data_IF_702557649349
#
_entry.id   IF_702557649349
#
_cell.length_a   1.000
_cell.length_b   1.000
_cell.length_c   1.000
_cell.angle_alpha   90.00
_cell.angle_beta   90.00
_cell.angle_gamma   90.00
#
_symmetry.space_group_name_H-M   'P 1'
#
loop_
_entity.id
_entity.type
_entity.pdbx_description
1 polymer ?
#
# COMPACT_ATOMS: atom_id res chain seq x y z
N UNK A 1 25.08 -34.55 -26.12
CA UNK A 1 24.57 -34.00 -25.82
C UNK A 1 23.90 -33.83 -24.06
N UNK A 2 24.37 -32.91 -23.48
CA UNK A 2 24.08 -32.82 -22.14
C UNK A 2 23.10 -33.11 -21.48
N UNK A 3 22.60 -34.14 -20.68
CA UNK A 3 21.20 -34.35 -20.14
C UNK A 3 21.48 -33.38 -18.96
N UNK A 4 20.33 -32.66 -19.38
CA UNK A 4 20.14 -31.67 -18.04
C UNK A 4 20.10 -32.60 -16.68
N UNK A 5 20.56 -32.06 -15.62
CA UNK A 5 19.88 -32.54 -14.02
C UNK A 5 18.97 -32.46 -14.06
N UNK A 6 18.23 -33.58 -13.01
CA UNK A 6 17.21 -33.67 -12.59
C UNK A 6 16.95 -32.60 -11.36
N UNK A 7 15.62 -32.00 -11.46
CA UNK A 7 15.51 -30.64 -10.61
C UNK A 7 15.52 -31.42 -8.94
N UNK A 8 15.01 -32.56 -8.91
CA UNK A 8 14.73 -32.71 -7.20
C UNK A 8 16.46 -33.07 -7.53
N UNK A 9 17.52 -33.32 -7.64
CA UNK A 9 18.48 -33.33 -7.33
C UNK A 9 19.68 -31.97 -7.47
N UNK A 10 19.01 -31.14 -7.91
CA UNK A 10 19.66 -29.81 -8.55
C UNK A 10 19.53 -28.84 -6.94
N UNK A 11 17.84 -29.29 -6.51
CA UNK A 11 17.71 -28.56 -5.37
C UNK A 11 18.10 -30.01 -3.93
N UNK A 12 18.69 -30.46 -4.47
CA UNK A 12 19.53 -32.40 -3.25
C UNK A 12 17.89 -32.56 -2.51
N UNK A 13 17.22 -33.08 -2.67
CA UNK A 13 15.80 -33.50 -2.61
C UNK A 13 15.12 -34.56 -3.16
N UNK A 14 14.30 -35.25 -2.73
CA UNK A 14 14.40 -36.67 -3.11
C UNK A 14 12.04 -36.25 -3.69
N UNK A 15 12.24 -37.17 -5.03
CA UNK A 15 11.07 -36.91 -5.87
C UNK A 15 10.08 -37.53 -4.87
N UNK A 16 9.24 -36.76 -4.17
CA UNK A 16 7.70 -36.60 -3.28
C UNK A 16 8.05 -35.52 -2.42
N UNK A 17 8.96 -34.84 -1.96
CA UNK A 17 9.35 -33.51 -0.86
C UNK A 17 7.72 -32.54 -0.87
N UNK A 18 7.47 -32.67 0.18
CA UNK A 18 6.43 -31.12 0.53
C UNK A 18 6.84 -30.14 -0.04
N UNK A 19 5.86 -29.47 -0.37
CA UNK A 19 6.17 -27.66 -0.49
C UNK A 19 7.20 -27.04 0.03
N UNK A 20 6.90 -27.30 1.11
CA UNK A 20 7.38 -26.67 2.46
C UNK A 20 9.08 -27.05 2.39
N UNK A 21 9.53 -28.86 2.44
CA UNK A 21 10.67 -29.06 1.94
C UNK A 21 11.57 -28.49 0.64
N UNK A 22 10.29 -28.01 -0.43
CA UNK A 22 10.88 -27.54 -1.91
C UNK A 22 11.68 -26.53 -1.69
N UNK A 23 10.71 -25.43 -0.35
CA UNK A 23 10.90 -24.15 -0.83
C UNK A 23 12.08 -23.93 0.70
N UNK A 24 12.32 -24.64 1.29
CA UNK A 24 13.39 -24.65 2.54
C UNK A 24 14.63 -25.50 1.86
N UNK A 25 14.45 -26.09 0.76
CA UNK A 25 15.78 -26.86 -0.33
C UNK A 25 16.18 -25.07 -1.00
N UNK A 26 15.01 -25.07 -1.41
CA UNK A 26 15.32 -23.85 -2.65
C UNK A 26 16.08 -22.18 -2.09
N UNK A 27 15.87 -22.17 -0.74
CA UNK A 27 16.21 -21.01 0.30
C UNK A 27 17.95 -21.37 0.71
N UNK A 28 17.98 -22.94 0.53
CA UNK A 28 19.42 -22.59 0.97
C UNK A 28 20.06 -23.19 0.17
N UNK A 29 19.73 -23.54 -1.67
CA UNK A 29 20.55 -23.84 -2.56
C UNK A 29 20.67 -21.73 -3.23
N UNK A 30 20.14 -21.55 -2.92
CA UNK A 30 19.99 -19.85 -3.47
C UNK A 30 21.12 -18.77 -2.45
N UNK A 31 20.97 -19.43 -1.44
CA UNK A 31 21.76 -18.36 -0.24
C UNK A 31 22.92 -19.12 0.00
N UNK A 32 23.60 -20.50 -1.01
CA UNK A 32 24.57 -20.55 -1.34
C UNK A 32 25.26 -20.17 -2.74
N UNK A 33 24.36 -20.02 -3.35
CA UNK A 33 25.00 -20.04 -5.16
C UNK A 33 24.76 -18.59 -4.88
N UNK A 34 24.11 -17.41 -4.06
CA UNK A 34 23.98 -16.25 -3.95
C UNK A 34 25.27 -14.86 -4.99
N UNK A 35 24.79 -13.88 -5.65
CA UNK A 35 26.09 -13.36 -6.34
C UNK A 35 27.14 -12.48 -4.99
N UNK A 36 26.13 -12.32 -4.16
CA UNK A 36 26.66 -11.73 -3.25
C UNK A 36 27.87 -11.78 -2.43
N UNK A 37 27.53 -13.31 -2.19
CA UNK A 37 29.11 -14.36 -1.31
C UNK A 37 30.04 -14.36 -2.06
N UNK A 38 29.64 -14.14 -3.51
CA UNK A 38 30.75 -14.79 -4.47
C UNK A 38 31.60 -13.24 -5.21
N UNK A 39 31.01 -12.31 -4.88
CA UNK A 39 31.75 -10.87 -4.72
C UNK A 39 33.43 -10.75 -4.87
N UNK A 40 34.16 -11.85 -3.84
CA UNK A 40 35.44 -11.34 -4.08
C UNK A 40 36.15 -12.53 -4.63
N UNK A 41 35.60 -13.57 -5.11
CA UNK A 41 36.09 -14.93 -6.32
C UNK A 41 36.36 -14.96 -7.60
N UNK A 42 37.18 -15.69 -7.49
CA UNK A 42 37.66 -15.39 -9.17
C UNK A 42 36.47 -15.51 -10.72
N UNK A 43 37.10 -15.11 -11.60
CA UNK A 43 35.74 -14.60 -12.77
C UNK A 43 35.52 -16.39 -13.09
N UNK A 44 35.99 -17.06 -12.89
CA UNK A 44 35.39 -18.58 -12.77
C UNK A 44 34.33 -19.27 -11.53
N UNK A 45 34.75 -19.11 -10.16
CA UNK A 45 34.00 -19.17 -9.75
C UNK A 45 32.64 -18.52 -9.84
N UNK A 46 32.53 -17.09 -10.10
CA UNK A 46 31.09 -16.65 -10.25
C UNK A 46 30.86 -17.35 -11.25
N UNK A 47 31.05 -16.80 -12.64
CA UNK A 47 30.21 -17.82 -13.25
C UNK A 47 29.65 -19.26 -13.29
N UNK A 48 30.21 -20.35 -12.67
CA UNK A 48 29.89 -21.79 -11.87
C UNK A 48 28.85 -21.45 -10.88
N UNK A 49 28.67 -19.95 -9.90
CA UNK A 49 27.77 -19.86 -9.10
C UNK A 49 27.02 -19.63 -9.66
N UNK A 50 26.90 -18.10 -11.11
CA UNK A 50 25.49 -18.16 -11.52
C UNK A 50 24.95 -18.86 -12.46
N UNK A 51 25.86 -19.93 -13.34
CA UNK A 51 25.17 -21.03 -13.52
C UNK A 51 24.53 -21.59 -12.85
N UNK A 52 24.62 -22.47 -11.43
CA UNK A 52 24.35 -23.00 -10.51
C UNK A 52 23.05 -22.28 -10.07
N UNK A 53 22.96 -21.20 -9.54
CA UNK A 53 21.76 -20.30 -9.02
C UNK A 53 20.80 -20.25 -10.29
N UNK A 54 21.07 -20.12 -11.68
CA UNK A 54 19.98 -20.17 -12.61
C UNK A 54 19.14 -21.50 -12.99
N UNK A 55 20.25 -23.13 -12.80
CA UNK A 55 19.59 -23.88 -12.26
C UNK A 55 18.50 -24.18 -11.26
N UNK A 56 19.12 -23.40 -10.06
CA UNK A 56 17.96 -23.54 -8.74
C UNK A 56 17.21 -23.23 -9.12
N UNK A 57 17.00 -21.78 -9.55
CA UNK A 57 15.65 -20.51 -9.63
C UNK A 57 14.75 -22.03 -10.69
N UNK A 58 15.21 -22.45 -11.98
CA UNK A 58 14.52 -23.12 -13.21
C UNK A 58 13.88 -24.35 -12.32
N UNK A 59 14.87 -24.99 -11.17
CA UNK A 59 14.38 -26.09 -10.28
C UNK A 59 13.24 -25.72 -9.41
N UNK A 60 12.94 -24.65 -9.07
CA UNK A 60 12.28 -23.83 -7.79
C UNK A 60 10.57 -23.37 -8.76
N UNK A 61 10.86 -22.74 -9.85
CA UNK A 61 9.85 -22.33 -10.30
C UNK A 61 9.09 -23.99 -10.93
N UNK A 62 9.76 -25.06 -11.61
CA UNK A 62 9.10 -26.14 -12.64
C UNK A 62 8.16 -26.84 -10.62
N UNK A 63 9.37 -26.61 -9.60
CA UNK A 63 9.03 -27.99 -8.33
C UNK A 63 7.68 -26.70 -7.33
N UNK A 64 7.78 -25.61 -7.65
CA UNK A 64 7.03 -25.53 -6.42
C UNK A 64 5.40 -25.18 -6.87
N UNK A 65 5.01 -24.88 -7.89
CA UNK A 65 3.93 -25.21 -8.61
C UNK A 65 3.08 -26.79 -9.10
N UNK A 66 2.32 -26.89 -8.46
CA UNK A 66 1.27 -27.91 -8.54
C UNK A 66 1.24 -28.90 -9.87
N UNK A 67 0.82 -27.88 -10.60
CA UNK A 67 0.80 -28.53 -12.21
C UNK A 67 1.96 -29.01 -12.69
N UNK A 68 2.63 -27.96 -12.63
CA UNK A 68 4.10 -28.00 -13.71
C UNK A 68 5.40 -28.84 -12.88
N UNK A 69 5.07 -29.07 -11.72
CA UNK A 69 5.81 -30.40 -10.70
C UNK A 69 4.96 -32.17 -11.33
N UNK A 70 3.53 -31.72 -11.34
CA UNK A 70 3.22 -32.93 -12.28
C UNK A 70 3.74 -33.62 -13.55
N UNK A 71 3.43 -31.99 -14.49
CA UNK A 71 4.19 -32.27 -16.02
C UNK A 71 5.35 -32.53 -15.85
N UNK A 72 6.07 -31.97 -15.06
CA UNK A 72 7.73 -32.27 -14.99
C UNK A 72 7.59 -34.21 -14.16
N UNK A 73 7.28 -34.29 -13.43
CA UNK A 73 7.22 -35.94 -12.95
C UNK A 73 6.35 -37.00 -14.52
N UNK A 74 5.52 -36.63 -14.99
CA UNK A 74 5.22 -37.46 -16.21
C UNK A 74 6.14 -37.30 -17.28
N UNK A 75 6.96 -36.28 -17.52
CA UNK A 75 7.63 -36.13 -19.11
C UNK A 75 9.27 -35.51 -18.95
N UNK A 76 9.45 -35.61 -17.65
CA UNK A 76 10.99 -34.98 -17.52
C UNK A 76 10.97 -33.31 -18.13
N UNK A 77 12.42 -33.27 -18.75
CA UNK A 77 12.74 -31.84 -19.18
C UNK A 77 11.65 -31.46 -20.52
N UNK A 78 11.78 -32.56 -21.42
CA UNK A 78 11.09 -32.98 -22.21
C UNK A 78 9.44 -31.63 -22.53
N UNK A 79 8.97 -31.97 -21.09
CA UNK A 79 7.97 -31.11 -21.20
C UNK A 79 7.93 -29.66 -20.90
N UNK A 80 8.95 -28.91 -21.09
CA UNK A 80 9.20 -27.68 -21.28
C UNK A 80 10.34 -27.55 -21.86
N UNK A 81 10.54 -28.34 -22.95
CA UNK A 81 11.59 -28.06 -24.69
C UNK A 81 10.81 -27.37 -25.56
N UNK A 82 9.78 -27.88 -25.85
CA UNK A 82 9.05 -27.53 -26.89
C UNK A 82 8.02 -26.18 -27.02
N UNK A 83 9.27 -25.06 -26.44
CA UNK A 83 8.74 -24.14 -26.70
C UNK A 83 9.94 -22.92 -26.93
N UNK A 84 11.21 -23.57 -27.28
CA UNK A 84 11.90 -22.81 -28.21
C UNK A 84 12.02 -22.06 -29.08
N UNK A 85 10.89 -21.29 -29.48
CA UNK A 85 10.64 -20.73 -30.51
C UNK A 85 10.42 -18.93 -30.15
N UNK A 86 11.03 -18.28 -29.34
CA UNK A 86 10.51 -16.76 -29.57
C UNK A 86 10.28 -16.38 -27.82
N UNK A 87 11.50 -16.52 -27.13
CA UNK A 87 12.16 -15.32 -26.32
C UNK A 87 13.42 -14.97 -26.16
N UNK A 88 13.87 -14.67 -27.22
CA UNK A 88 15.57 -13.81 -26.96
C UNK A 88 14.56 -12.26 -26.85
N UNK A 89 15.45 -12.13 -25.65
CA UNK A 89 15.11 -10.66 -25.33
C UNK A 89 14.81 -10.06 -23.43
N UNK A 90 16.10 -9.79 -23.34
CA UNK A 90 16.51 -8.81 -22.18
C UNK A 90 16.19 -9.25 -20.73
N UNK A 91 17.29 -9.39 -19.97
CA UNK A 91 17.27 -9.03 -18.33
C UNK A 91 16.88 -7.82 -18.27
N UNK A 92 15.69 -7.42 -17.44
CA UNK A 92 15.97 -5.83 -17.08
C UNK A 92 14.58 -5.86 -16.02
N UNK A 93 14.85 -5.39 -14.27
CA UNK A 93 14.22 -4.34 -13.69
C UNK A 93 12.82 -5.04 -13.02
N UNK A 94 14.09 -4.56 -11.41
CA UNK A 94 12.67 -4.91 -10.38
C UNK A 94 11.58 -4.02 -10.89
N UNK A 95 10.45 -4.69 -9.90
CA UNK A 95 8.93 -4.95 -9.95
C UNK A 95 7.67 -4.86 -11.02
N UNK A 96 6.81 -5.37 -9.90
CA UNK A 96 5.27 -5.04 -10.37
C UNK A 96 4.38 -6.32 -10.90
N UNK A 97 3.37 -6.59 -10.59
CA UNK A 97 2.28 -7.15 -11.36
C UNK A 97 2.14 -8.58 -11.86
N UNK A 98 1.77 -9.45 -11.09
CA UNK A 98 1.14 -11.02 -11.82
C UNK A 98 0.08 -10.73 -12.72
N UNK A 99 0.35 -10.93 -13.64
CA UNK A 99 -0.27 -11.10 -14.86
C UNK A 99 -0.14 -10.62 -16.01
N UNK A 100 0.93 -12.07 -16.68
CA UNK A 100 1.71 -11.85 -18.17
C UNK A 100 1.60 -12.80 -18.73
N UNK A 101 1.10 -14.44 -18.36
CA UNK A 101 1.44 -15.77 -18.49
C UNK A 101 -0.16 -16.62 -18.84
N UNK A 102 -1.19 -15.98 -18.26
CA UNK A 102 -2.38 -17.40 -18.25
C UNK A 102 -3.17 -16.90 -19.36
N UNK A 103 -2.83 -15.62 -20.49
CA UNK A 103 -3.41 -15.26 -21.58
C UNK A 103 -2.75 -16.17 -22.81
N UNK A 104 -1.84 -16.67 -23.08
CA UNK A 104 -1.12 -17.41 -23.55
C UNK A 104 -1.15 -18.54 -23.87
N UNK A 105 -1.68 -18.98 -22.79
CA UNK A 105 -1.54 -20.95 -22.79
C UNK A 105 -3.29 -21.20 -23.14
N UNK A 106 -3.89 -19.86 -22.62
CA UNK A 106 -5.31 -20.28 -22.93
C UNK A 106 -5.70 -20.49 -24.58
N UNK A 107 -4.71 -19.49 -25.41
CA UNK A 107 -4.68 -19.55 -26.72
C UNK A 107 -4.66 -20.47 -27.33
N UNK A 108 -3.51 -21.22 -26.92
CA UNK A 108 -2.95 -22.76 -27.50
C UNK A 108 -4.13 -23.74 -27.30
N UNK A 109 -4.26 -23.57 -25.94
CA UNK A 109 -5.38 -25.28 -25.25
C UNK A 109 -6.64 -25.04 -25.63
N UNK A 110 -7.24 -23.71 -25.82
CA UNK A 110 -8.15 -23.16 -26.63
C UNK A 110 -8.69 -23.29 -27.88
N UNK A 111 -8.48 -24.21 -28.31
CA UNK A 111 -8.98 -23.41 -29.65
C UNK A 111 -9.35 -24.71 -31.21
N UNK A 112 -10.07 -25.72 -30.80
CA UNK A 112 -10.53 -25.97 -32.35
C UNK A 112 -10.01 -27.25 -32.71
N UNK A 113 -10.27 -28.46 -33.01
CA UNK A 113 -10.05 -29.55 -34.15
C UNK A 113 -10.38 -30.42 -33.46
N UNK A 114 -12.18 -31.34 -33.65
CA UNK A 114 -12.62 -32.10 -33.91
C UNK A 114 -11.76 -33.54 -34.01
N UNK A 115 -12.28 -34.67 -33.19
CA UNK A 115 -11.25 -36.04 -33.43
C UNK A 115 -11.31 -37.08 -32.46
N UNK A 116 -11.89 -38.55 -31.77
CA UNK A 116 -12.39 -39.24 -30.97
C UNK A 116 -12.84 -39.02 -29.68
N UNK A 117 -14.07 -40.30 -29.93
CA UNK A 117 -14.77 -40.26 -28.58
C UNK A 117 -14.10 -40.94 -27.48
N UNK A 118 -15.28 -40.81 -26.20
CA UNK A 118 -15.10 -41.53 -25.54
C UNK A 118 -14.94 -40.71 -23.69
N UNK A 119 -16.14 -40.29 -23.22
CA UNK A 119 -15.97 -40.43 -21.92
C UNK A 119 -17.79 -39.60 -21.91
N UNK A 120 -18.58 -40.94 -21.82
CA UNK A 120 -20.19 -40.65 -21.12
C UNK A 120 -19.85 -40.33 -19.78
N UNK A 121 -20.39 -39.60 -19.07
CA UNK A 121 -21.16 -39.39 -17.45
C UNK A 121 -19.94 -38.33 -16.78
N UNK A 122 -21.01 -36.95 -16.51
CA UNK A 122 -20.24 -36.33 -15.48
C UNK A 122 -20.66 -34.42 -15.93
N UNK A 123 -21.35 -34.00 -16.89
CA UNK A 123 -21.89 -32.59 -16.71
C UNK A 123 -22.90 -32.37 -15.40
N UNK A 124 -22.08 -32.32 -14.14
CA UNK A 124 -22.52 -32.19 -12.90
C UNK A 124 -23.01 -30.38 -13.38
N UNK A 125 -23.78 -30.28 -14.00
CA UNK A 125 -24.04 -28.26 -14.39
C UNK A 125 -24.13 -27.74 -12.95
N UNK A 126 -23.11 -27.25 -13.00
CA UNK A 126 -22.50 -26.04 -11.54
C UNK A 126 -23.70 -24.93 -12.10
N UNK A 127 -24.76 -24.83 -11.47
CA UNK A 127 -25.40 -23.91 -11.33
C UNK A 127 -25.07 -22.36 -10.98
N UNK A 128 -24.19 -21.83 -11.68
CA UNK A 128 -23.79 -20.48 -10.89
C UNK A 128 -24.99 -19.78 -10.59
N UNK A 129 -24.82 -19.61 -9.27
CA UNK A 129 -25.71 -19.34 -8.26
C UNK A 129 -25.67 -17.53 -9.16
N UNK A 130 -26.49 -16.92 -8.91
CA UNK A 130 -26.29 -15.25 -9.09
C UNK A 130 -25.60 -14.78 -8.53
N UNK A 131 -24.74 -14.28 -9.14
CA UNK A 131 -23.37 -13.61 -8.49
C UNK A 131 -23.64 -12.11 -8.15
N UNK A 132 -23.87 -11.97 -6.87
CA UNK A 132 -24.60 -11.27 -6.45
C UNK A 132 -23.48 -9.75 -5.83
N UNK A 133 -23.46 -8.97 -6.65
CA UNK A 133 -22.04 -8.03 -6.49
C UNK A 133 -22.26 -7.22 -5.31
N UNK A 134 -20.98 -6.52 -4.66
CA UNK A 134 -21.05 -5.93 -3.27
C UNK A 134 -21.46 -4.55 -4.08
N UNK A 135 -21.74 -3.71 -2.97
CA UNK A 135 -22.06 -2.36 -3.18
C UNK A 135 -20.38 -2.09 -3.11
N UNK A 136 -20.42 -0.67 -4.16
CA UNK A 136 -19.39 0.07 -4.43
C UNK A 136 -18.83 0.41 -2.52
N UNK A 137 -16.92 0.41 -2.57
CA UNK A 137 -16.78 1.02 -1.82
C UNK A 137 -16.82 2.48 -1.97
N UNK A 138 -16.86 3.84 -0.24
CA UNK A 138 -16.84 4.81 -1.09
C UNK A 138 -15.29 4.81 0.02
N UNK A 139 -14.74 6.57 -0.04
CA UNK A 139 -13.57 6.74 0.18
C UNK A 139 -14.19 8.46 1.08
N UNK A 140 -13.33 8.55 2.36
CA UNK A 140 -13.66 9.50 2.79
C UNK A 140 -12.78 10.58 3.80
N UNK A 141 -11.75 11.34 3.29
CA UNK A 141 -10.77 11.97 3.78
C UNK A 141 -11.09 13.02 5.38
N UNK A 142 -10.32 12.62 6.15
CA UNK A 142 -10.28 13.22 7.31
C UNK A 142 -9.13 13.67 7.29
N UNK A 143 -9.32 15.02 7.62
CA UNK A 143 -7.54 15.54 7.98
C UNK A 143 -7.97 15.65 9.64
N UNK A 144 -6.93 15.88 10.29
CA UNK A 144 -6.02 15.57 11.24
C UNK A 144 -5.28 16.97 12.05
N UNK A 145 -4.76 17.38 12.55
CA UNK A 145 -3.79 18.29 13.53
C UNK A 145 -2.69 16.78 14.10
N UNK A 146 -1.85 17.61 14.43
CA UNK A 146 -0.44 16.99 15.23
C UNK A 146 -1.34 16.51 16.53
N UNK A 147 -1.55 17.61 16.90
CA UNK A 147 -2.09 16.84 18.64
C UNK A 147 -2.90 16.24 18.85
N UNK A 148 -4.19 16.25 17.79
CA UNK A 148 -5.09 14.79 17.20
C UNK A 148 -4.32 13.44 17.14
N UNK A 149 -3.15 13.59 16.10
CA UNK A 149 -2.72 12.46 16.28
C UNK A 149 -1.53 12.07 17.20
N UNK A 150 -1.24 12.64 17.56
CA UNK A 150 0.15 12.79 19.35
C UNK A 150 -0.87 11.89 20.45
N UNK A 151 -2.25 12.46 20.37
CA UNK A 151 -3.01 11.61 21.76
C UNK A 151 -4.32 10.38 21.14
N UNK A 152 -4.78 10.63 19.68
CA UNK A 152 -5.80 9.66 19.16
C UNK A 152 -6.76 10.49 19.33
N UNK A 153 -7.60 10.54 18.38
CA UNK A 153 -9.31 11.20 18.72
C UNK A 153 -10.46 9.96 18.16
N UNK A 154 -11.22 10.28 18.77
CA UNK A 154 -12.54 9.73 17.79
C UNK A 154 -13.42 10.91 17.22
N UNK A 155 -13.41 11.12 16.09
CA UNK A 155 -14.12 11.13 15.02
C UNK A 155 -15.29 11.35 14.71
N UNK A 156 -16.66 12.23 14.47
CA UNK A 156 -17.72 11.62 13.80
C UNK A 156 -17.65 12.10 12.61
N UNK A 157 -17.96 10.91 11.86
CA UNK A 157 -18.21 11.10 10.36
C UNK A 157 -19.40 11.15 9.63
N UNK A 158 -19.93 11.89 8.82
CA UNK A 158 -20.65 12.85 8.11
C UNK A 158 -21.38 12.55 7.13
N UNK A 159 -21.21 11.47 6.29
CA UNK A 159 -21.52 11.30 5.01
C UNK A 159 -22.50 10.60 4.28
N UNK A 160 -22.87 11.25 2.70
CA UNK A 160 -23.85 10.56 2.21
C UNK A 160 -23.64 9.34 1.63
N UNK A 161 -24.36 7.91 1.49
CA UNK A 161 -24.40 6.68 0.44
C UNK A 161 -26.08 6.80 -0.19
N UNK A 162 -25.99 5.82 -1.08
CA UNK A 162 -26.89 4.96 -1.16
C UNK A 162 -27.05 3.96 -0.09
N UNK A 163 -28.37 4.22 0.44
CA UNK A 163 -28.44 2.92 1.46
C UNK A 163 -29.55 2.17 1.11
N UNK A 164 -29.93 0.65 1.71
CA UNK A 164 -31.13 0.27 1.64
C UNK A 164 -32.29 0.82 1.87
N UNK A 165 -32.93 1.27 0.71
CA UNK A 165 -34.47 1.88 0.78
C UNK A 165 -35.55 1.55 2.39
N UNK A 166 -35.43 2.30 3.01
CA UNK A 166 -36.35 1.96 4.15
C UNK A 166 -37.60 1.98 4.33
N UNK A 167 -38.41 2.18 3.05
CA UNK A 167 -39.30 2.39 2.66
C UNK A 167 -39.87 0.70 2.23
N UNK A 168 -39.02 0.17 1.42
CA UNK A 168 -39.23 -1.05 0.75
C UNK A 168 -38.22 -1.99 1.69
N UNK A 169 -37.47 -2.18 2.40
CA UNK A 169 -36.05 -2.78 2.86
C UNK A 169 -35.73 -3.57 1.76
N UNK A 170 -35.27 -2.30 0.44
CA UNK A 170 -34.40 -2.84 -0.39
C UNK A 170 -34.86 -3.76 -1.54
N UNK A 171 -36.30 -4.25 -1.57
CA UNK A 171 -37.06 -5.09 -2.11
C UNK A 171 -37.32 -4.04 -3.61
N UNK A 172 -36.99 -2.76 -3.56
CA UNK A 172 -37.84 -1.85 -4.81
C UNK A 172 -39.55 -2.10 -4.76
N UNK A 173 -40.21 -3.05 -3.99
CA UNK A 173 -41.45 -3.09 -3.75
C UNK A 173 -42.49 -1.90 -3.13
N UNK A 174 -43.61 -1.22 -3.44
CA UNK A 174 -44.67 -0.54 -2.63
C UNK A 174 -44.70 -1.65 -1.06
N UNK A 175 -44.40 -1.02 0.09
CA UNK A 175 -44.94 -1.49 1.64
C UNK A 175 -46.37 -2.61 1.33
N UNK A 176 -46.73 -3.45 0.87
CA UNK A 176 -47.73 -4.69 1.16
C UNK A 176 -47.90 -5.24 -0.45
N UNK A 177 -46.79 -4.66 -1.64
CA UNK A 177 -47.17 -5.25 -2.83
C UNK A 177 -45.99 -6.31 -3.02
N UNK A 178 -46.40 -7.60 -3.54
CA UNK A 178 -45.73 -8.69 -3.66
C UNK A 178 -44.61 -8.82 -4.73
N UNK A 179 -43.97 -9.28 -4.79
CA UNK A 179 -42.74 -9.80 -5.99
C UNK A 179 -43.64 -10.61 -6.71
N UNK A 180 -43.78 -10.41 -8.22
CA UNK A 180 -44.09 -11.38 -9.36
C UNK A 180 -42.83 -11.57 -9.87
N UNK A 181 -42.73 -12.73 -10.50
CA UNK A 181 -41.49 -13.38 -10.87
C UNK A 181 -41.45 -13.12 -12.72
N UNK A 182 -40.38 -12.41 -12.94
CA UNK A 182 -39.99 -11.57 -14.09
C UNK A 182 -40.43 -12.54 -14.98
N UNK A 183 -41.57 -11.32 -16.21
CA UNK A 183 -42.45 -12.28 -17.67
C UNK A 183 -40.89 -12.37 -18.24
N UNK A 184 -40.02 -11.36 -18.81
CA UNK A 184 -38.91 -11.45 -19.30
C UNK A 184 -38.12 -12.65 -19.58
N UNK A 185 -37.88 -12.56 -18.32
CA UNK A 185 -36.70 -14.04 -18.01
C UNK A 185 -37.45 -15.20 -17.28
N UNK A 186 -38.33 -15.50 -17.24
CA UNK A 186 -39.03 -16.44 -16.84
C UNK A 186 -38.43 -16.79 -15.14
N UNK A 187 -38.13 -15.48 -14.06
CA UNK A 187 -37.31 -15.98 -13.35
C UNK A 187 -35.60 -16.60 -13.33
N UNK A 188 -35.53 -16.39 -14.34
CA UNK A 188 -34.19 -17.08 -14.40
C UNK A 188 -32.63 -16.00 -14.25
N UNK A 189 -33.40 -14.74 -14.51
CA UNK A 189 -32.68 -13.46 -14.34
C UNK A 189 -31.74 -12.69 -15.39
N UNK A 190 -31.15 -13.95 -16.05
CA UNK A 190 -30.68 -13.60 -17.50
C UNK A 190 -31.56 -13.44 -18.84
N UNK A 191 -31.14 -13.34 -19.83
CA UNK A 191 -31.79 -13.68 -21.24
C UNK A 191 -30.91 -14.31 -22.07
N UNK A 192 -31.38 -15.02 -22.92
CA UNK A 192 -30.08 -15.31 -23.94
C UNK A 192 -30.63 -14.88 -25.03
N UNK A 193 -29.24 -13.99 -25.71
CA UNK A 193 -29.48 -13.34 -26.90
C UNK A 193 -28.25 -13.92 -28.12
N UNK A 194 -28.75 -14.37 -28.88
CA UNK A 194 -28.54 -15.23 -30.15
C UNK A 194 -28.08 -13.69 -30.96
N UNK A 195 -26.93 -13.80 -31.51
CA UNK A 195 -26.57 -13.25 -32.27
C UNK A 195 -25.76 -13.95 -33.49
N UNK A 196 -26.59 -13.59 -34.73
CA UNK A 196 -25.36 -14.34 -36.07
C UNK A 196 -24.19 -13.45 -36.55
N UNK A 197 -23.20 -14.63 -36.39
CA UNK A 197 -21.83 -14.10 -36.76
C UNK A 197 -21.56 -14.89 -38.09
N UNK A 198 -20.54 -14.46 -38.64
CA UNK A 198 -20.23 -15.25 -39.90
C UNK A 198 -19.66 -16.43 -39.91
N UNK A 199 -19.16 -16.40 -38.53
CA UNK A 199 -18.90 -18.12 -37.88
C UNK A 199 -20.28 -18.63 -37.54
N UNK A 200 -21.30 -18.48 -37.67
CA UNK A 200 -22.71 -18.97 -37.04
C UNK A 200 -23.10 -18.16 -36.03
N UNK A 201 -24.53 -19.06 -35.33
CA UNK A 201 -25.33 -18.25 -34.04
C UNK A 201 -24.27 -18.35 -32.66
N UNK A 202 -24.00 -17.19 -32.62
CA UNK A 202 -23.27 -17.53 -31.18
C UNK A 202 -24.63 -16.80 -30.28
N UNK A 203 -24.42 -17.53 -28.97
CA UNK A 203 -25.48 -17.41 -27.98
C UNK A 203 -24.89 -17.21 -26.53
N UNK A 204 -24.97 -15.64 -26.59
CA UNK A 204 -24.65 -15.42 -25.28
C UNK A 204 -25.79 -14.75 -24.36
N UNK A 205 -25.14 -15.06 -22.81
CA UNK A 205 -26.11 -14.77 -21.79
C UNK A 205 -26.14 -13.39 -21.71
N UNK A 206 -26.58 -11.99 -21.55
CA UNK A 206 -27.50 -10.98 -21.11
C UNK A 206 -27.90 -11.01 -19.57
N UNK A 207 -27.69 -10.27 -18.68
CA UNK A 207 -28.54 -9.77 -17.74
C UNK A 207 -29.79 -9.47 -17.89
N UNK A 208 -30.98 -9.97 -17.43
CA UNK A 208 -32.18 -9.14 -17.84
C UNK A 208 -32.12 -7.61 -17.73
N UNK A 209 -32.78 -7.09 -18.22
CA UNK A 209 -33.30 -5.35 -18.09
C UNK A 209 -34.65 -5.29 -17.45
N UNK A 210 -35.07 -6.03 -17.44
CA UNK A 210 -36.27 -6.24 -16.54
C UNK A 210 -36.33 -6.52 -14.93
N UNK A 211 -35.50 -7.25 -14.64
CA UNK A 211 -35.28 -7.80 -13.24
C UNK A 211 -33.71 -7.35 -12.79
N UNK A 212 -33.03 -7.05 -13.46
CA UNK A 212 -31.56 -7.05 -12.85
C UNK A 212 -30.75 -8.02 -12.29
N UNK A 213 -30.97 -9.26 -13.09
CA UNK A 213 -30.46 -10.54 -12.33
C UNK A 213 -31.57 -10.87 -11.13
N UNK A 214 -32.97 -10.00 -10.64
CA UNK A 214 -32.79 -10.75 -9.53
C UNK A 214 -34.10 -11.68 -9.33
N UNK A 215 -34.91 -12.03 -11.18
CA UNK A 215 -35.89 -13.00 -11.11
C UNK A 215 -37.00 -12.68 -10.91
N UNK A 216 -37.57 -11.92 -10.27
CA UNK A 216 -39.09 -11.02 -9.42
C UNK A 216 -38.49 -9.26 -9.94
N UNK A 217 -39.97 -9.44 -10.24
CA UNK A 217 -40.04 -7.79 -10.38
C UNK A 217 -41.26 -7.50 -9.61
N UNK A 218 -41.09 -5.98 -9.14
CA UNK A 218 -42.27 -5.35 -8.36
C UNK A 218 -43.63 -5.56 -8.71
N UNK A 219 -44.59 -5.93 -8.14
CA UNK A 219 -45.84 -5.30 -8.87
C UNK A 219 -46.34 -4.00 -9.00
N UNK A 220 -46.01 -2.95 -7.55
CA UNK A 220 -45.81 -1.75 -7.19
C UNK A 220 -44.51 -1.32 -7.36
N UNK A 221 -44.17 -0.63 -8.24
CA UNK A 221 -42.53 -0.07 -8.30
C UNK A 221 -42.58 1.18 -6.33
N UNK A 222 -41.48 0.78 -5.46
CA UNK A 222 -41.83 1.80 -4.50
C UNK A 222 -41.82 3.12 -4.66
N UNK A 223 -42.29 3.90 -4.42
CA UNK A 223 -42.59 5.28 -4.74
C UNK A 223 -41.28 6.22 -4.42
N UNK A 224 -40.53 5.78 -2.81
CA UNK A 224 -39.53 6.37 -2.48
C UNK A 224 -38.04 6.40 -3.38
N UNK A 225 -38.09 4.39 -3.89
CA UNK A 225 -36.43 5.03 -4.81
C UNK A 225 -37.07 4.23 -6.15
N UNK A 226 -38.58 4.71 -6.72
CA UNK A 226 -38.08 4.21 -8.06
C UNK A 226 -38.76 2.83 -8.40
N UNK A 227 -38.08 1.72 -7.70
CA UNK A 227 -37.63 0.51 -7.84
C UNK A 227 -36.76 -0.05 -7.66
N UNK A 228 -35.66 0.55 -7.48
CA UNK A 228 -34.36 0.22 -7.40
C UNK A 228 -34.10 -0.49 -6.26
N UNK A 229 -34.45 -0.33 -5.27
CA UNK A 229 -34.91 -0.67 -3.53
C UNK A 229 -33.38 0.35 -2.74
N UNK A 230 -32.47 0.71 -3.71
CA UNK A 230 -31.92 1.88 -3.01
C UNK A 230 -31.97 3.16 -2.99
N UNK A 231 -32.06 3.69 -1.87
CA UNK A 231 -31.91 5.57 -1.26
C UNK A 231 -30.90 6.18 -0.96
N UNK A 232 -30.80 7.22 -0.98
CA UNK A 232 -29.78 8.51 -0.16
C UNK A 232 -30.22 8.42 0.96
N UNK A 233 -29.07 8.22 1.75
CA UNK A 233 -29.43 8.70 3.01
C UNK A 233 -27.89 9.04 3.39
N UNK A 234 -27.65 9.80 5.01
CA UNK A 234 -27.08 10.43 5.46
C UNK A 234 -26.48 10.02 6.49
N UNK A 235 -25.65 9.20 6.74
CA UNK A 235 -24.92 7.94 7.94
C UNK A 235 -24.26 9.25 8.66
N UNK A 236 -24.29 9.01 10.02
CA UNK A 236 -23.35 9.41 10.99
C UNK A 236 -22.71 8.32 11.88
N UNK A 237 -21.34 8.59 11.70
CA UNK A 237 -20.60 7.53 12.41
C UNK A 237 -19.27 8.09 13.15
N UNK A 238 -19.27 7.46 14.08
CA UNK A 238 -18.41 7.93 15.42
C UNK A 238 -16.95 6.78 15.04
N UNK A 239 -16.00 6.89 14.98
CA UNK A 239 -14.31 6.75 14.39
C UNK A 239 -13.55 6.79 15.45
N UNK A 240 -12.92 5.61 16.32
CA UNK A 240 -11.57 5.65 16.75
C UNK A 240 -10.39 6.09 16.26
N UNK A 241 -10.08 6.55 15.73
CA UNK A 241 -8.53 7.00 15.08
C UNK A 241 -7.51 6.65 16.27
N UNK A 242 -6.70 5.92 16.08
CA UNK A 242 -5.46 5.50 17.23
C UNK A 242 -4.47 6.61 16.84
N UNK A 243 -3.55 7.28 17.88
CA UNK A 243 -2.67 7.82 18.01
C UNK A 243 -1.40 7.56 16.91
N UNK A 244 -0.58 8.00 16.46
CA UNK A 244 0.64 7.70 15.76
C UNK A 244 0.19 7.25 14.10
N UNK A 245 -0.69 7.99 14.21
CA UNK A 245 -1.72 7.46 12.82
C UNK A 245 -0.63 8.61 11.41
N UNK A 246 -0.19 7.84 10.29
CA UNK A 246 0.35 9.13 8.95
C UNK A 246 -0.59 9.28 8.19
N UNK A 247 -0.03 9.99 6.99
CA UNK A 247 -0.25 10.77 5.94
C UNK A 247 -1.11 9.66 5.15
N UNK A 248 -2.25 9.41 4.55
CA UNK A 248 -2.26 8.07 3.48
C UNK A 248 -2.57 7.14 4.13
N UNK A 249 -2.83 6.85 5.87
CA UNK A 249 -3.19 5.71 6.06
C UNK A 249 -4.66 5.43 6.05
N UNK A 250 -5.32 4.29 5.91
CA UNK A 250 -6.44 4.22 5.43
C UNK A 250 -7.00 3.69 6.49
N UNK A 251 -8.58 3.46 6.81
CA UNK A 251 -8.85 2.59 8.42
C UNK A 251 -10.62 2.32 7.28
N UNK A 252 -10.53 1.09 7.75
CA UNK A 252 -11.48 0.25 6.40
C UNK A 252 -12.57 0.15 7.46
N UNK A 253 -14.02 0.48 7.39
CA UNK A 253 -15.02 0.03 7.43
C UNK A 253 -16.36 -0.26 6.88
N UNK A 254 -16.30 -1.06 7.74
CA UNK A 254 -17.08 -2.60 6.44
C UNK A 254 -18.01 -2.48 6.91
N UNK A 255 -18.48 -2.64 5.36
CA UNK A 255 -20.31 -2.28 5.15
C UNK A 255 -21.18 -0.98 5.61
N UNK A 256 -19.75 -0.22 5.52
CA UNK A 256 -20.52 1.40 5.37
C UNK A 256 -20.07 2.32 3.78
N UNK A 257 -19.64 1.40 3.08
CA UNK A 257 -19.38 1.61 1.49
C UNK A 257 -21.27 2.19 1.35
N UNK A 258 -21.62 2.06 -0.09
CA UNK A 258 -22.84 1.83 -0.81
C UNK A 258 -23.50 0.56 -0.98
N UNK A 259 -24.76 1.10 -0.77
CA UNK A 259 -25.71 -0.64 -0.90
C UNK A 259 -25.64 -1.24 -2.36
N UNK A 260 -25.54 -2.65 -2.49
CA UNK A 260 -25.52 -3.17 -3.63
C UNK A 260 -26.66 -3.30 -4.28
N UNK A 261 -26.91 -3.13 -5.67
CA UNK A 261 -27.36 -3.11 -6.56
C UNK A 261 -28.17 -4.70 -6.79
N UNK A 262 -27.61 -5.34 -6.92
CA UNK A 262 -28.28 -6.72 -6.91
C UNK A 262 -28.80 -7.29 -5.50
N UNK A 263 -28.90 -6.68 -4.74
CA UNK A 263 -29.10 -7.41 -3.16
C UNK A 263 -28.01 -8.02 -2.23
N UNK A 264 -26.58 -7.56 -2.40
CA UNK A 264 -25.54 -8.03 -2.11
C UNK A 264 -25.06 -7.25 -0.65
N UNK A 265 -23.99 -7.51 -0.05
CA UNK A 265 -23.45 -6.99 1.35
C UNK A 265 -22.94 -5.78 0.53
N UNK A 266 -23.39 -4.51 1.85
CA UNK A 266 -22.84 -3.11 1.20
C UNK A 266 -21.29 -3.78 0.74
N UNK A 267 -20.92 -2.01 0.29
CA UNK A 267 -18.89 -1.92 0.49
C UNK A 267 -18.56 -1.35 1.51
N UNK A 268 -17.20 -0.93 1.38
CA UNK A 268 -16.37 -0.41 2.74
C UNK A 268 -16.56 0.74 2.49
N UNK A 269 -16.13 1.80 3.94
CA UNK A 269 -15.82 2.81 3.52
C UNK A 269 -14.23 2.91 4.58
N UNK A 270 -13.82 3.54 3.74
CA UNK A 270 -12.19 3.79 3.53
C UNK A 270 -12.21 5.30 4.14
N UNK A 271 -11.49 5.41 4.92
CA UNK A 271 -11.15 6.71 5.92
C UNK A 271 -10.12 7.04 5.76
N UNK A 272 -9.53 7.42 4.85
CA UNK A 272 -8.05 8.51 4.54
C UNK A 272 -7.77 9.77 5.10
N UNK A 273 -6.59 9.18 5.96
CA UNK A 273 -6.37 9.93 7.27
C UNK A 273 -5.46 10.96 6.60
N UNK A 274 -5.69 12.11 6.41
CA UNK A 274 -4.50 13.69 6.11
C UNK A 274 -3.97 14.41 7.28
N UNK A 275 -2.89 14.40 7.92
CA UNK A 275 -2.57 14.95 8.67
C UNK A 275 -1.68 16.47 8.30
N UNK A 276 -2.90 17.70 8.76
CA UNK A 276 -2.59 18.85 8.26
C UNK A 276 -1.11 18.94 8.69
N UNK A 277 -0.65 20.28 7.88
CA UNK A 277 0.33 20.82 8.36
C UNK A 277 0.46 21.77 9.20
N UNK A 278 1.24 22.12 9.90
CA UNK A 278 1.38 22.53 11.47
C UNK A 278 2.48 23.70 11.09
N UNK A 279 2.05 25.32 11.85
CA UNK A 279 2.54 25.98 11.97
C UNK A 279 4.28 26.57 12.69
N UNK A 280 4.31 25.19 13.47
CA UNK A 280 5.46 25.39 14.48
C UNK A 280 6.32 24.09 14.42
N UNK A 281 5.80 23.03 13.81
CA UNK A 281 5.95 21.43 13.96
C UNK A 281 6.09 21.04 12.66
N UNK A 282 7.37 20.22 12.20
CA UNK A 282 7.61 19.58 10.96
C UNK A 282 7.69 18.05 11.70
N UNK A 283 6.34 16.67 11.07
CA UNK A 283 6.87 15.76 11.38
C UNK A 283 7.68 15.08 10.36
N UNK A 284 8.60 14.37 11.01
CA UNK A 284 9.49 13.46 10.29
C UNK A 284 9.43 11.92 11.08
N UNK A 285 8.84 10.90 10.37
CA UNK A 285 8.47 9.89 10.87
C UNK A 285 7.71 9.78 12.59
N UNK A 286 8.34 9.50 13.63
CA UNK A 286 7.85 9.30 14.83
C UNK A 286 8.69 11.03 15.62
N UNK A 287 9.63 11.28 14.97
CA UNK A 287 10.06 12.66 15.58
C UNK A 287 9.30 13.92 14.81
N UNK A 288 9.56 15.26 16.04
CA UNK A 288 9.12 15.87 15.40
C UNK A 288 10.06 17.27 15.16
N UNK A 289 10.06 18.11 14.56
CA UNK A 289 11.27 19.27 14.54
C UNK A 289 10.92 20.70 14.26
N UNK A 290 11.10 21.25 15.23
CA UNK A 290 10.71 22.94 15.79
C UNK A 290 11.64 23.98 15.21
N UNK A 291 11.70 24.96 14.96
CA UNK A 291 12.76 25.83 15.38
C UNK A 291 12.54 26.47 16.07
N UNK A 292 13.29 27.45 17.07
CA UNK A 292 12.85 28.20 18.04
C UNK A 292 13.82 29.72 18.04
N UNK A 293 14.04 30.79 17.83
CA UNK A 293 14.28 31.63 18.24
C UNK A 293 14.93 32.00 19.50
N UNK A 294 16.27 32.33 19.96
CA UNK A 294 17.24 32.23 20.96
C UNK A 294 17.79 33.68 21.26
N UNK A 295 17.69 34.39 22.02
CA UNK A 295 18.07 35.85 22.27
C UNK A 295 19.62 35.62 22.01
N UNK A 296 20.49 36.99 21.20
CA UNK A 296 21.85 36.62 21.14
C UNK A 296 22.98 36.05 22.47
N UNK A 297 21.78 37.16 24.08
CA UNK A 297 22.59 36.91 25.01
C UNK A 297 22.56 35.70 25.72
N UNK A 298 21.84 35.16 25.39
CA UNK A 298 21.34 33.46 25.98
C UNK A 298 21.93 32.51 25.02
N UNK A 299 22.20 32.87 23.93
CA UNK A 299 23.02 31.59 23.06
C UNK A 299 24.38 31.91 23.35
N UNK A 300 25.44 33.31 23.74
CA UNK A 300 26.63 33.37 24.20
C UNK A 300 26.75 32.89 25.87
N UNK A 301 25.96 33.16 26.68
CA UNK A 301 25.75 33.53 28.39
C UNK A 301 25.35 31.84 28.86
N UNK A 302 24.34 31.57 27.87
CA UNK A 302 23.77 30.23 28.04
C UNK A 302 22.66 31.07 29.20
N UNK A 303 21.14 29.56 29.51
CA UNK A 303 20.09 30.32 29.87
C UNK A 303 19.08 28.93 29.67
N UNK A 304 17.52 29.69 30.08
CA UNK A 304 17.24 28.68 30.27
C UNK A 304 15.64 29.10 28.67
N UNK A 305 15.29 28.47 27.77
CA UNK A 305 14.69 28.65 27.09
C UNK A 305 13.34 27.42 26.80
N UNK A 306 11.97 29.05 27.16
CA UNK A 306 10.43 27.66 26.47
C UNK A 306 10.46 27.35 25.26
N UNK A 307 10.69 26.02 25.48
CA UNK A 307 9.75 24.96 24.03
C UNK A 307 7.89 24.83 23.92
N UNK A 308 7.76 24.73 22.89
CA UNK A 308 6.36 24.45 23.00
C UNK A 308 6.74 22.98 22.31
N UNK A 309 5.77 22.08 23.13
CA UNK A 309 5.36 20.55 23.03
C UNK A 309 3.88 20.25 22.50
N UNK A 310 3.78 19.06 22.10
CA UNK A 310 2.23 18.49 21.33
C UNK A 310 1.65 18.65 22.91
N UNK A 311 1.75 18.28 23.72
CA UNK A 311 1.43 18.57 25.27
C UNK A 311 1.14 19.74 25.74
N UNK A 312 2.20 20.89 25.35
CA UNK A 312 2.07 22.21 26.22
C UNK A 312 3.37 22.78 26.23
N UNK A 313 4.04 23.03 27.09
CA UNK A 313 5.53 23.83 27.15
C UNK A 313 6.61 22.97 28.04
N UNK A 314 8.09 22.72 28.01
CA UNK A 314 8.94 22.55 28.33
C UNK A 314 10.21 23.47 28.47
N UNK A 315 11.03 23.95 29.38
CA UNK A 315 12.10 24.57 29.20
C UNK A 315 13.14 23.59 29.09
N UNK A 316 14.25 24.03 28.54
CA UNK A 316 14.87 23.65 28.29
C UNK A 316 16.55 24.66 28.51
N UNK A 317 17.74 23.76 28.97
CA UNK A 317 18.80 24.55 28.93
C UNK A 317 19.45 24.77 28.04
N UNK A 318 20.25 26.21 27.98
CA UNK A 318 20.88 26.53 26.64
C UNK A 318 22.37 26.56 26.98
N UNK A 319 23.42 25.33 27.08
CA UNK A 319 24.92 25.97 27.51
C UNK A 319 25.14 27.11 26.13
N UNK A 320 26.29 27.70 27.30
CA UNK A 320 27.08 28.84 26.88
C UNK A 320 27.87 28.95 25.73
N UNK A 321 27.64 29.56 24.76
CA UNK A 321 28.40 29.18 23.26
C UNK A 321 27.44 28.81 22.37
N UNK A 322 26.16 28.31 22.61
CA UNK A 322 25.54 28.10 21.64
C UNK A 322 25.54 28.60 19.97
N UNK A 323 25.68 27.49 19.32
CA UNK A 323 25.88 28.44 18.02
C UNK A 323 24.57 27.90 17.26
N UNK A 324 24.21 29.02 16.36
CA UNK A 324 23.16 29.29 15.73
C UNK A 324 23.29 27.50 14.72
N UNK A 325 21.73 26.89 14.55
CA UNK A 325 21.81 25.84 13.79
C UNK A 325 21.77 24.28 15.09
N UNK A 326 22.41 24.65 16.44
CA UNK A 326 22.48 23.56 17.11
C UNK A 326 21.13 22.46 17.39
N UNK A 327 20.99 21.56 17.01
CA UNK A 327 19.62 20.90 17.77
C UNK A 327 19.85 20.30 19.14
N UNK A 328 18.52 20.26 19.57
CA UNK A 328 19.05 19.85 21.10
C UNK A 328 17.68 18.51 20.90
N UNK A 329 17.94 17.69 21.81
CA UNK A 329 17.01 16.07 21.44
C UNK A 329 16.00 16.43 23.08
N UNK A 330 15.04 16.94 23.13
CA UNK A 330 13.46 16.28 23.83
C UNK A 330 12.91 14.77 24.15
N UNK A 331 13.89 13.91 24.79
CA UNK A 331 13.51 12.47 24.54
C UNK A 331 11.67 11.97 24.95
N UNK A 332 11.27 11.25 24.16
CA UNK A 332 9.74 11.18 24.42
C UNK A 332 8.08 12.02 24.18
N UNK A 333 8.91 13.35 23.79
CA UNK A 333 8.30 14.60 23.39
C UNK A 333 7.87 14.39 21.88
N UNK A 334 7.98 13.64 21.16
CA UNK A 334 7.30 13.32 19.76
C UNK A 334 5.89 13.00 19.56
N UNK A 335 6.02 11.54 18.66
CA UNK A 335 4.77 10.69 18.00
C UNK A 335 4.94 9.41 18.61
N UNK A 336 3.79 9.06 19.24
CA UNK A 336 3.65 7.87 19.51
C UNK A 336 3.71 6.58 18.06
N UNK A 337 4.13 5.51 18.24
CA UNK A 337 4.31 4.35 17.08
C UNK A 337 2.67 4.08 17.36
N UNK A 338 2.24 4.12 15.97
CA UNK A 338 0.96 3.51 15.59
C UNK A 338 1.35 1.79 16.03
N UNK A 339 2.12 1.43 16.48
CA UNK A 339 2.31 0.10 16.86
C UNK A 339 3.42 -0.02 18.23
N UNK A 340 2.46 -0.43 19.35
CA UNK A 340 3.94 -0.86 20.27
C UNK A 340 3.57 0.81 20.90
N UNK A 341 4.69 0.65 22.00
CA UNK A 341 4.79 2.14 23.28
C UNK A 341 6.03 2.57 23.09
N UNK A 342 6.50 2.84 21.30
CA UNK A 342 8.13 3.29 21.07
C UNK A 342 7.05 5.42 21.12
N UNK A 343 7.66 6.04 21.92
CA UNK A 343 7.39 7.26 21.52
C UNK A 343 8.34 8.09 21.00
N UNK A 344 8.62 8.76 19.72
CA UNK A 344 9.23 9.81 19.38
C UNK A 344 9.98 10.80 20.00
N UNK A 345 10.60 11.73 19.62
CA UNK A 345 11.47 12.64 20.64
C UNK A 345 11.27 13.78 19.89
N UNK A 346 11.57 14.82 20.44
CA UNK A 346 10.94 16.24 19.43
C UNK A 346 12.71 16.89 18.99
N UNK A 347 13.23 17.69 18.00
CA UNK A 347 13.88 17.82 18.03
C UNK A 347 14.09 19.49 17.88
N UNK A 348 14.69 20.17 18.60
CA UNK A 348 14.67 21.99 18.64
C UNK A 348 15.80 22.22 17.89
N UNK A 349 15.79 22.88 17.16
CA UNK A 349 17.03 23.44 16.34
C UNK A 349 16.75 25.22 16.74
N UNK A 350 18.12 25.90 17.39
CA UNK A 350 18.10 27.12 17.63
C UNK A 350 18.69 27.64 16.97
N UNK A 351 17.64 28.88 16.19
CA UNK A 351 18.38 30.06 15.81
C UNK A 351 18.57 31.46 16.81
N UNK A 352 19.90 31.78 16.44
CA UNK A 352 20.24 32.86 17.30
C UNK A 352 19.70 34.16 16.30
N UNK A 353 18.87 34.61 16.97
CA UNK A 353 18.44 36.00 16.67
C UNK A 353 19.43 37.19 17.17
N UNK A 354 19.82 37.89 15.53
CA UNK A 354 20.77 39.04 15.88
C UNK A 354 19.34 40.35 16.14
N UNK A 355 20.02 41.60 17.40
CA UNK A 355 19.08 41.96 17.52
C UNK A 355 19.23 42.87 16.33
N UNK A 356 18.05 43.82 16.14
CA UNK A 356 17.82 45.20 15.19
C UNK A 356 17.51 46.20 15.76
N UNK A 357 17.82 47.48 15.57
CA UNK A 357 17.19 49.12 15.53
C UNK A 357 18.10 49.24 17.03
N UNK A 358 18.98 49.35 17.12
CA UNK A 358 19.63 49.27 17.91
C UNK A 358 20.28 50.75 18.55
N UNK A 359 19.61 51.64 19.45
CA UNK A 359 19.95 52.38 20.31
C UNK A 359 21.69 52.85 20.36
N UNK A 360 22.45 54.26 21.07
CA UNK A 360 23.46 54.80 20.72
C UNK A 360 24.19 53.91 22.31
N UNK A 361 23.29 53.47 22.83
CA UNK A 361 24.15 52.60 24.09
C UNK A 361 24.20 51.43 24.08
N UNK A 362 22.96 51.14 23.34
CA UNK A 362 23.14 49.18 22.96
C UNK A 362 24.19 48.98 21.69
N UNK A 363 24.60 49.92 20.91
CA UNK A 363 25.76 50.16 20.00
C UNK A 363 27.15 50.12 20.84
N UNK A 364 27.42 51.35 21.72
CA UNK A 364 28.32 51.03 22.32
C UNK A 364 28.93 49.94 22.98
N UNK A 365 27.66 49.65 23.76
CA UNK A 365 27.92 48.43 24.49
C UNK A 365 28.42 46.60 23.30
N UNK A 366 28.04 46.50 22.50
CA UNK A 366 28.50 45.78 21.62
C UNK A 366 30.08 46.26 20.94
N UNK A 367 30.14 47.37 20.88
CA UNK A 367 31.61 47.85 20.50
C UNK A 367 32.61 47.10 21.35
N UNK A 368 32.51 47.78 22.39
CA UNK A 368 33.15 47.00 23.75
C UNK A 368 33.08 45.86 24.12
N UNK A 369 31.86 44.89 24.16
CA UNK A 369 32.47 43.43 23.99
C UNK A 369 32.90 43.13 22.73
N UNK A 370 32.86 43.22 21.39
CA UNK A 370 34.12 42.98 20.28
C UNK A 370 35.19 43.57 20.88
N UNK A 371 35.68 44.65 20.86
CA UNK A 371 37.33 44.82 21.70
C UNK A 371 37.83 44.15 22.88
N UNK A 372 36.85 43.53 23.57
CA UNK A 372 37.22 42.71 24.36
C UNK A 372 37.65 40.86 23.48
N UNK A 373 37.09 40.97 22.76
CA UNK A 373 36.96 39.33 22.25
C UNK A 373 38.62 39.26 21.33
N UNK A 374 39.27 38.07 21.42
CA UNK A 374 40.06 37.73 20.41
C UNK A 374 39.87 36.71 19.23
N UNK A 375 40.51 36.12 18.33
CA UNK A 375 40.99 35.62 17.17
C UNK A 375 40.10 33.56 17.98
N UNK A 376 40.61 33.41 19.07
CA UNK A 376 40.19 32.21 19.84
C UNK A 376 38.80 32.39 20.27
N UNK A 377 37.84 33.42 20.31
CA UNK A 377 36.02 33.50 20.34
C UNK A 377 35.40 33.23 19.24
N UNK A 378 36.73 33.28 18.07
CA UNK A 378 35.64 33.19 16.66
C UNK A 378 36.52 32.10 15.50
N UNK A 379 36.16 30.86 16.44
CA UNK A 379 36.69 29.50 15.30
C UNK A 379 36.09 29.70 14.29
N UNK A 380 35.36 29.19 13.98
CA UNK A 380 34.48 29.57 12.75
C UNK A 380 35.36 30.09 11.47
N UNK A 381 34.81 31.43 12.01
CA UNK A 381 35.51 32.66 10.96
C UNK A 381 37.28 32.02 10.77
N UNK A 382 37.87 32.02 11.79
CA UNK A 382 39.14 31.85 11.87
C UNK A 382 39.25 30.68 10.54
N UNK A 383 38.59 29.45 10.69
CA UNK A 383 38.63 28.29 9.75
C UNK A 383 38.39 28.80 8.04
N UNK A 384 37.00 29.50 8.05
CA UNK A 384 37.05 29.82 7.05
C UNK A 384 37.52 30.88 6.41
N UNK A 385 38.56 32.05 6.91
CA UNK A 385 39.20 32.60 6.88
C UNK A 385 40.79 32.04 5.87
N UNK A 386 40.66 30.91 6.36
CA UNK A 386 42.07 30.10 6.25
C UNK A 386 41.85 28.92 5.12
N UNK A 387 40.53 28.76 4.85
CA UNK A 387 40.28 28.18 3.96
C UNK A 387 40.31 28.90 2.56
N UNK A 388 39.79 29.89 2.81
CA UNK A 388 39.59 31.42 1.52
C UNK A 388 41.47 31.64 0.95
N UNK A 389 42.12 31.73 1.99
CA UNK A 389 43.81 31.92 1.79
C UNK A 389 44.35 30.69 1.06
N UNK A 390 43.69 29.62 1.47
CA UNK A 390 44.32 28.65 0.88
C UNK A 390 43.75 28.49 -0.53
N UNK A 391 42.56 29.17 -1.02
CA UNK A 391 42.33 28.79 -2.26
C UNK A 391 42.62 29.91 -3.33
N UNK A 392 43.28 30.95 -2.76
CA UNK A 392 43.83 31.93 -3.84
C UNK A 392 45.28 32.09 -3.18
N UNK A 393 45.90 30.94 -3.06
CA UNK A 393 47.31 30.40 -3.45
C UNK A 393 47.43 29.50 -3.84
#
# INVERSE_FOLDING_TARGET
>A
MAEKRDYYEVLGISKGASEDEIKKAYRKAAMKYHPDKFSNASDKEKKEAEEKFKEVNEAYQILSDAQKRAQYDQFGHAAFEQGAGGFGGGFNGFGGGAGGFEDIFSSFFGGGGSGFGGFGGGFGGSSRRSYVEPGRDLRYQVELTLEEVATGVEKTLKYKRNGKCKSCDGTGAESGSSMKTCPKCNGRGYVEVTQRTILGNMVSQMECDECHGKGKVPEKKCKSCGGTGIARETVEKKVKIPAGVETGQKLRLEGMGEASETGGPNGDLYVIIRVKEHAIFERDEMDIMCEIPIKFTTAALGGEVEVPTLKGKKTIKIPAGTQTGKSFRMRGEGLPALRGSIVGDEIVKVVVETPIDLNEEQQKLLRAFEDSLKEKNYKKHKTWLDKVKSFFK
#
